data_IF_973464191530
#
_entry.id   IF_973464191530
#
_cell.length_a   1.000
_cell.length_b   1.000
_cell.length_c   1.000
_cell.angle_alpha   90.00
_cell.angle_beta   90.00
_cell.angle_gamma   90.00
#
_symmetry.space_group_name_H-M   'P 1'
#
loop_
_entity.id
_entity.type
_entity.pdbx_description
1 polymer ?
#
# COMPACT_ATOMS: atom_id res chain seq x y z
N UNK A 1 0.24 -15.21 12.00
CA UNK A 1 -0.29 -14.38 11.39
C UNK A 1 -1.47 -15.38 11.22
N UNK A 2 -2.99 -15.38 11.98
CA UNK A 2 -4.21 -16.41 11.77
C UNK A 2 -4.31 -16.23 10.01
N UNK A 3 -4.56 -17.37 9.00
CA UNK A 3 -5.49 -16.80 8.34
C UNK A 3 -6.91 -16.25 7.92
N UNK A 4 -7.66 -16.51 9.04
CA UNK A 4 -8.91 -16.33 9.09
C UNK A 4 -8.95 -15.42 10.58
N UNK A 5 -9.75 -14.47 10.75
CA UNK A 5 -10.06 -13.49 11.71
C UNK A 5 -11.77 -13.10 11.75
N UNK A 6 -12.21 -13.66 13.01
CA UNK A 6 -13.83 -13.58 13.11
C UNK A 6 -13.89 -12.62 14.44
N UNK A 7 -14.78 -11.64 14.28
CA UNK A 7 -15.91 -10.50 15.06
C UNK A 7 -16.54 -10.36 14.85
N UNK A 8 -17.71 -10.49 15.87
CA UNK A 8 -19.30 -9.77 15.56
C UNK A 8 -19.93 -10.53 14.85
N UNK A 9 -20.04 -12.35 14.50
CA UNK A 9 -20.38 -12.47 13.27
C UNK A 9 -19.49 -12.84 12.08
N UNK A 10 -18.93 -11.98 11.74
CA UNK A 10 -18.04 -12.22 10.72
C UNK A 10 -16.77 -13.05 10.11
N UNK A 11 -16.69 -13.67 9.63
CA UNK A 11 -15.33 -14.18 9.14
C UNK A 11 -14.81 -13.68 7.52
N UNK A 12 -13.61 -13.07 8.25
CA UNK A 12 -12.65 -12.71 7.08
C UNK A 12 -11.53 -13.71 6.94
N UNK A 13 -11.28 -13.99 5.75
CA UNK A 13 -10.11 -14.62 5.09
C UNK A 13 -8.72 -13.33 5.30
N UNK A 14 -7.63 -13.70 5.51
CA UNK A 14 -6.98 -12.52 5.43
C UNK A 14 -6.42 -12.17 4.68
N UNK A 15 -5.83 -11.52 3.46
CA UNK A 15 -5.14 -11.30 2.38
C UNK A 15 -3.73 -10.48 2.98
N UNK A 16 -3.52 -9.77 3.67
CA UNK A 16 -2.73 -8.86 3.84
C UNK A 16 -3.08 -8.59 5.30
N UNK A 17 -1.44 -8.36 5.81
CA UNK A 17 -1.12 -7.72 7.07
C UNK A 17 -0.19 -6.83 7.64
N UNK A 18 -0.30 -6.18 8.73
CA UNK A 18 0.62 -5.06 8.73
C UNK A 18 0.68 -5.04 10.14
N UNK A 19 2.41 -4.96 10.79
CA UNK A 19 2.44 -5.09 12.33
C UNK A 19 2.49 -3.25 12.53
N UNK A 20 1.72 -2.84 13.43
CA UNK A 20 1.51 -1.95 13.82
C UNK A 20 2.39 -1.21 15.05
N UNK A 21 1.39 -0.38 15.65
CA UNK A 21 1.66 0.08 17.08
C UNK A 21 1.22 -0.74 18.24
N UNK A 22 1.27 -0.74 19.59
CA UNK A 22 0.64 -0.98 20.89
C UNK A 22 0.77 -3.28 20.55
N UNK A 23 1.81 -3.14 19.68
CA UNK A 23 2.05 -4.82 19.10
C UNK A 23 0.38 -5.51 18.57
N UNK A 24 0.01 -5.04 18.10
CA UNK A 24 -1.51 -4.69 17.12
C UNK A 24 -0.87 -5.50 15.47
N UNK A 25 -1.30 -5.97 14.69
CA UNK A 25 -1.32 -6.00 13.45
C UNK A 25 -2.64 -6.01 12.74
N UNK A 26 -2.51 -4.45 11.73
CA UNK A 26 -3.63 -4.20 10.90
C UNK A 26 -4.00 -5.17 9.52
N UNK A 27 -5.19 -5.74 9.54
CA UNK A 27 -5.17 -6.67 8.64
C UNK A 27 -6.67 -6.41 7.45
N UNK A 28 -6.15 -6.99 6.34
CA UNK A 28 -7.36 -6.56 5.36
C UNK A 28 -7.36 -8.43 4.66
N UNK A 29 -9.16 -8.37 4.23
CA UNK A 29 -8.74 -9.87 3.66
C UNK A 29 -10.37 -9.15 2.92
N UNK A 30 -10.97 -10.61 2.86
CA UNK A 30 -12.39 -10.93 2.61
C UNK A 30 -13.38 -11.45 3.74
N UNK A 31 -14.45 -11.08 3.48
CA UNK A 31 -15.75 -11.74 3.93
C UNK A 31 -16.24 -12.63 3.54
N UNK A 32 -17.23 -13.42 3.80
CA UNK A 32 -18.08 -14.56 3.42
C UNK A 32 -18.46 -14.26 2.20
N UNK A 33 -18.72 -12.82 1.94
CA UNK A 33 -19.77 -12.44 0.76
C UNK A 33 -18.47 -11.58 -0.11
N UNK A 34 -17.01 -12.79 -0.27
CA UNK A 34 -16.26 -11.71 -0.97
C UNK A 34 -16.05 -10.02 -0.70
N UNK A 35 -16.52 -9.04 0.35
CA UNK A 35 -16.24 -7.86 0.09
C UNK A 35 -15.34 -7.92 1.14
N UNK A 36 -14.37 -6.72 0.80
CA UNK A 36 -13.33 -6.09 1.53
C UNK A 36 -13.61 -5.62 2.56
N UNK A 37 -12.44 -6.14 3.68
CA UNK A 37 -12.53 -5.50 4.91
C UNK A 37 -11.31 -5.65 5.76
N UNK A 38 -11.42 -4.66 6.81
CA UNK A 38 -10.18 -4.40 7.34
C UNK A 38 -10.60 -4.08 8.92
N UNK A 39 -9.65 -4.69 9.76
CA UNK A 39 -9.76 -4.33 11.64
C UNK A 39 -7.66 -4.47 11.61
N UNK A 40 -7.98 -5.11 13.00
CA UNK A 40 -7.29 -5.02 13.75
C UNK A 40 -6.69 -6.09 14.30
N UNK A 41 -5.95 -6.99 14.98
CA UNK A 41 -5.88 -8.22 15.26
C UNK A 41 -4.74 -7.75 17.11
N UNK A 42 -4.74 -7.78 17.50
CA UNK A 42 -3.79 -7.66 19.02
C UNK A 42 -3.09 -8.78 19.06
N UNK A 43 -2.29 -8.74 19.77
CA UNK A 43 -1.29 -9.97 20.39
C UNK A 43 -1.96 -10.97 20.91
N UNK A 44 -2.97 -10.67 21.55
CA UNK A 44 -4.11 -12.06 22.31
C UNK A 44 -4.70 -12.29 21.71
N UNK A 45 -4.71 -12.06 20.00
CA UNK A 45 -5.63 -12.90 18.76
C UNK A 45 -7.09 -12.09 19.37
N UNK A 46 -7.55 -11.10 20.20
CA UNK A 46 -8.57 -10.36 20.01
C UNK A 46 -8.62 -9.44 18.73
N UNK A 47 -9.56 -9.56 18.13
CA UNK A 47 -9.50 -8.96 17.01
C UNK A 47 -10.98 -8.01 16.74
N UNK A 48 -10.40 -6.90 16.26
CA UNK A 48 -11.35 -5.48 15.90
C UNK A 48 -11.84 -5.54 14.03
N UNK A 49 -12.96 -6.05 13.75
CA UNK A 49 -13.34 -5.63 12.12
C UNK A 49 -14.12 -4.30 12.20
N UNK A 50 -13.64 -3.38 10.99
CA UNK A 50 -14.75 -2.20 10.63
C UNK A 50 -15.46 -2.94 9.98
N UNK A 51 -16.78 -2.47 10.13
CA UNK A 51 -17.74 -2.73 9.23
C UNK A 51 -17.72 -2.61 7.58
N UNK A 52 -17.87 -3.08 6.59
CA UNK A 52 -18.12 -2.70 5.19
C UNK A 52 -17.66 -1.27 4.94
N UNK A 53 -16.80 -0.81 4.15
CA UNK A 53 -16.28 0.53 3.79
C UNK A 53 -16.82 1.74 4.92
N UNK A 54 -16.69 1.59 5.82
CA UNK A 54 -17.01 2.32 7.08
C UNK A 54 -15.46 2.73 8.24
N UNK A 55 -15.03 3.74 8.06
CA UNK A 55 -13.76 3.79 9.03
C UNK A 55 -13.82 5.34 9.60
N UNK A 56 -13.65 5.42 10.99
CA UNK A 56 -13.63 6.68 11.55
C UNK A 56 -12.62 7.32 11.02
N UNK A 57 -10.90 7.32 11.03
CA UNK A 57 -10.16 7.90 11.01
C UNK A 57 -10.32 8.40 9.16
N UNK A 58 -10.86 7.52 8.17
CA UNK A 58 -11.00 8.15 6.45
C UNK A 58 -12.94 8.18 6.43
N UNK A 59 -13.03 9.53 6.95
CA UNK A 59 -14.76 9.90 6.82
C UNK A 59 -15.34 9.52 5.58
N UNK A 60 -14.71 10.23 4.64
CA UNK A 60 -15.24 10.04 3.32
C UNK A 60 -15.31 8.87 2.74
N UNK A 61 -15.07 7.82 3.55
CA UNK A 61 -14.66 6.25 2.35
C UNK A 61 -16.44 5.60 2.38
N UNK A 62 -16.84 6.08 3.93
CA UNK A 62 -18.38 5.31 3.50
C UNK A 62 -19.13 6.05 1.98
N UNK A 63 -19.29 7.00 1.85
CA UNK A 63 -19.62 7.98 0.35
C UNK A 63 -19.77 7.63 -0.41
N UNK A 64 -18.04 7.07 -0.45
CA UNK A 64 -17.42 6.73 -1.93
C UNK A 64 -17.53 5.44 -2.14
N UNK A 65 -17.65 4.26 -0.99
CA UNK A 65 -18.16 3.06 -1.05
C UNK A 65 -19.81 2.74 -1.64
N UNK A 66 -20.98 3.70 -0.98
CA UNK A 66 -21.61 3.60 -1.68
C UNK A 66 -21.93 3.89 -3.02
N UNK A 67 -21.84 5.39 -3.30
CA UNK A 67 -21.95 5.61 -4.89
C UNK A 67 -21.05 4.81 -5.66
N UNK A 68 -19.96 4.27 -5.68
CA UNK A 68 -19.61 3.25 -6.41
C UNK A 68 -20.15 1.38 -6.46
N UNK A 69 -20.99 1.81 -5.70
CA UNK A 69 -21.51 0.02 -5.70
C UNK A 69 -22.92 0.03 -6.96
N UNK A 70 -23.12 1.16 -7.44
CA UNK A 70 -24.00 1.31 -8.15
C UNK A 70 -23.63 1.78 -10.05
N UNK A 71 -22.09 1.62 -9.86
CA UNK A 71 -21.42 1.84 -11.21
C UNK A 71 -21.02 0.14 -11.47
N UNK A 72 -20.79 0.23 -12.92
CA UNK A 72 -20.17 -0.81 -13.42
C UNK A 72 -18.71 -1.29 -12.86
N UNK A 73 -18.24 -2.37 -11.53
CA UNK A 73 -17.11 -2.28 -11.30
C UNK A 73 -16.61 -1.75 -10.48
N UNK A 74 -17.29 -0.80 -9.49
CA UNK A 74 -17.08 -0.19 -8.86
C UNK A 74 -16.95 -0.78 -7.19
N UNK A 75 -16.23 -0.53 -6.34
CA UNK A 75 -16.03 -1.59 -5.25
C UNK A 75 -14.58 -1.26 -4.81
N UNK A 76 -14.61 -1.20 -3.68
CA UNK A 76 -13.44 -1.29 -2.57
C UNK A 76 -12.50 -2.03 -2.68
N UNK A 77 -11.25 -1.79 -3.33
CA UNK A 77 -9.89 -2.34 -3.51
C UNK A 77 -9.10 -2.54 -2.27
N UNK A 78 -8.84 -1.43 -1.86
CA UNK A 78 -7.88 -1.13 -0.56
C UNK A 78 -8.23 -1.13 0.88
N UNK A 79 -8.24 -1.25 1.84
CA UNK A 79 -8.69 -0.63 3.02
C UNK A 79 -7.52 -1.17 3.79
N UNK A 80 -6.72 -0.29 4.42
CA UNK A 80 -5.85 -0.86 5.68
C UNK A 80 -6.13 0.88 6.40
N UNK A 81 -6.91 -0.51 8.14
CA UNK A 81 -7.43 0.32 8.84
C UNK A 81 -7.14 1.28 9.49
N UNK A 82 -8.17 2.56 9.53
CA UNK A 82 -7.60 3.70 10.09
C UNK A 82 -6.40 4.51 9.44
N UNK A 83 -5.39 4.11 8.01
CA UNK A 83 -4.43 4.57 7.46
C UNK A 83 -4.87 5.00 6.19
N UNK A 84 -5.68 4.38 4.90
CA UNK A 84 -5.95 4.53 3.87
C UNK A 84 -7.06 4.02 2.98
N UNK A 85 -7.67 4.04 2.22
CA UNK A 85 -8.52 3.14 1.84
C UNK A 85 -8.19 3.78 0.39
N UNK A 86 -8.76 2.75 -0.84
CA UNK A 86 -8.96 2.73 -2.20
C UNK A 86 -9.92 2.27 -3.06
N UNK A 87 -11.06 3.03 -3.48
CA UNK A 87 -12.09 2.84 -4.06
C UNK A 87 -12.20 2.58 -5.48
N UNK A 88 -12.32 1.86 -6.51
CA UNK A 88 -12.69 2.05 -7.95
C UNK A 88 -14.02 2.68 -8.35
N UNK A 89 -14.30 3.05 -9.24
CA UNK A 89 -15.58 3.52 -9.94
C UNK A 89 -15.28 4.02 -11.31
N UNK A 90 -16.23 4.05 -11.82
CA UNK A 90 -16.46 4.00 -13.46
C UNK A 90 -15.09 5.13 -13.62
N UNK A 91 -15.09 6.51 -13.15
CA UNK A 91 -14.16 7.35 -13.19
C UNK A 91 -13.05 6.94 -13.03
N UNK A 92 -12.82 6.34 -12.42
CA UNK A 92 -11.29 5.76 -11.72
C UNK A 92 -11.02 5.19 -10.31
N UNK A 93 -9.85 5.58 -10.02
CA UNK A 93 -9.53 5.23 -8.46
C UNK A 93 -9.45 6.63 -7.52
N UNK A 94 -10.38 5.92 -6.43
CA UNK A 94 -10.28 7.41 -5.26
C UNK A 94 -9.74 6.33 -4.31
N UNK A 95 -7.92 7.30 -4.03
CA UNK A 95 -7.57 6.81 -3.08
C UNK A 95 -7.82 7.81 -1.45
N UNK A 96 -8.62 7.15 -0.61
CA UNK A 96 -8.74 7.97 0.50
C UNK A 96 -7.88 7.73 1.90
N UNK A 97 -7.45 9.10 2.23
CA UNK A 97 -6.81 9.12 3.36
C UNK A 97 -7.32 9.73 4.50
N UNK A 98 -6.51 10.11 5.54
CA UNK A 98 -6.97 11.24 6.78
C UNK A 98 -7.31 12.53 6.28
N UNK A 99 -8.11 13.04 6.84
CA UNK A 99 -7.90 14.95 6.49
C UNK A 99 -6.56 15.65 6.47
N UNK A 100 -6.13 16.05 5.66
CA UNK A 100 -4.63 16.99 6.26
C UNK A 100 -4.02 15.83 4.55
N UNK A 101 -4.16 15.28 4.03
CA UNK A 101 -2.96 14.51 3.89
C UNK A 101 -2.57 14.47 2.37
N UNK A 102 -4.39 14.23 1.51
CA UNK A 102 -4.10 14.18 0.78
C UNK A 102 -3.46 14.96 -0.26
N UNK A 103 -3.50 16.42 -0.16
CA UNK A 103 -2.69 17.20 -0.57
C UNK A 103 -1.04 16.63 -1.06
N UNK A 104 -0.57 16.17 -0.41
CA UNK A 104 0.56 15.82 -0.36
C UNK A 104 0.98 14.04 -1.11
N UNK A 105 -0.12 13.72 -0.74
CA UNK A 105 -0.59 12.59 -2.13
C UNK A 105 -0.61 13.00 -3.22
N UNK A 106 -1.22 13.20 -3.56
CA UNK A 106 -1.34 14.22 -4.70
C UNK A 106 -0.26 14.30 -5.82
N UNK A 107 0.77 16.02 -4.77
CA UNK A 107 1.84 16.01 -5.00
C UNK A 107 3.04 15.14 -5.46
N UNK A 108 3.05 14.26 -4.64
CA UNK A 108 4.18 12.86 -5.03
C UNK A 108 3.31 12.09 -5.98
N UNK A 109 2.18 11.72 -5.94
CA UNK A 109 1.61 11.12 -7.20
C UNK A 109 2.00 11.94 -8.63
N UNK A 110 1.73 13.31 -8.78
CA UNK A 110 2.19 13.99 -9.94
C UNK A 110 3.61 13.64 -10.57
N UNK A 111 4.40 14.15 -9.14
CA UNK A 111 6.06 14.32 -9.28
C UNK A 111 6.27 12.58 -9.98
N UNK A 112 5.58 11.51 -9.41
CA UNK A 112 6.09 9.84 -9.72
C UNK A 112 5.59 9.80 -10.50
N UNK A 113 4.67 10.40 -11.56
CA UNK A 113 3.92 10.48 -12.76
C UNK A 113 5.17 11.03 -13.74
N UNK A 114 5.59 12.00 -13.28
CA UNK A 114 6.43 12.96 -14.48
C UNK A 114 7.80 11.68 -14.64
N UNK A 115 8.23 11.34 -13.37
CA UNK A 115 9.34 10.11 -13.04
C UNK A 115 9.31 9.08 -14.20
N UNK A 116 8.21 8.34 -14.08
CA UNK A 116 7.56 7.42 -14.66
C UNK A 116 7.43 7.56 -16.43
N UNK A 117 6.81 8.90 -16.52
CA UNK A 117 6.92 9.05 -17.82
C UNK A 117 8.05 9.53 -18.24
N UNK A 118 9.22 10.16 -18.14
CA UNK A 118 10.54 9.86 -18.32
C UNK A 118 11.47 8.89 -18.15
N UNK A 119 10.75 8.28 -17.68
CA UNK A 119 11.59 6.47 -17.42
C UNK A 119 10.54 5.74 -18.87
N UNK A 120 10.02 6.43 -19.14
CA UNK A 120 9.22 5.58 -20.25
C UNK A 120 8.13 4.67 -20.27
N UNK A 121 7.48 5.10 -19.16
CA UNK A 121 6.35 4.53 -18.08
C UNK A 121 5.23 5.22 -18.04
N UNK A 122 3.80 4.86 -18.77
CA UNK A 122 2.68 5.19 -18.30
C UNK A 122 2.23 5.74 -16.79
N UNK A 123 1.61 6.74 -16.29
CA UNK A 123 1.26 6.38 -14.72
C UNK A 123 -0.22 7.34 -14.81
N UNK A 124 -0.95 7.03 -13.95
CA UNK A 124 -2.19 7.85 -13.65
C UNK A 124 -2.31 9.12 -13.63
N UNK A 125 -2.81 9.70 -14.31
CA UNK A 125 -3.03 11.40 -13.74
C UNK A 125 -3.96 11.71 -12.82
N UNK A 126 -3.73 12.41 -12.17
CA UNK A 126 -4.55 13.26 -10.72
C UNK A 126 -5.79 13.97 -11.39
N UNK A 127 -6.85 13.71 -11.21
CA UNK A 127 -8.18 14.28 -11.50
C UNK A 127 -8.65 15.39 -10.52
N UNK A 128 -8.77 14.98 -9.81
CA UNK A 128 -9.40 15.66 -8.21
C UNK A 128 -8.64 15.19 -7.20
N UNK A 129 -8.45 16.65 -6.02
CA UNK A 129 -7.88 16.38 -5.13
C UNK A 129 -8.96 17.02 -3.92
N UNK A 130 -9.74 16.44 -2.93
CA UNK A 130 -9.90 17.20 -1.49
C UNK A 130 -8.88 17.52 -0.48
N UNK A 131 -9.40 17.66 0.94
CA UNK A 131 -8.55 17.64 2.09
C UNK A 131 -7.98 15.83 2.38
N UNK A 132 -9.00 14.93 2.16
CA UNK A 132 -8.91 13.39 2.28
C UNK A 132 -9.25 12.94 1.32
N UNK A 133 -8.96 13.28 0.21
CA UNK A 133 -9.42 11.91 -1.18
C UNK A 133 -8.44 12.37 -2.74
N UNK A 134 -7.81 11.92 -3.11
CA UNK A 134 -7.28 11.61 -4.17
C UNK A 134 -7.58 10.77 -5.26
N UNK A 135 -8.20 11.10 -6.72
CA UNK A 135 -8.70 10.62 -7.57
C UNK A 135 -7.63 10.59 -8.63
N UNK A 136 -7.57 9.14 -9.42
CA UNK A 136 -6.55 9.26 -10.49
C UNK A 136 -7.47 8.58 -11.47
N UNK A 137 -7.08 8.55 -12.90
CA UNK A 137 -7.91 7.97 -13.80
C UNK A 137 -7.26 6.32 -13.81
N UNK A 138 -8.00 5.52 -14.97
CA UNK A 138 -7.46 4.52 -15.00
C UNK A 138 -6.43 4.48 -16.10
N UNK A 139 -5.01 3.71 -15.52
CA UNK A 139 -4.19 3.28 -16.43
C UNK A 139 -4.37 1.67 -17.23
N UNK A 140 -4.83 1.75 -18.59
CA UNK A 140 -5.39 0.46 -18.80
C UNK A 140 -4.40 -0.49 -19.14
N UNK A 141 -4.52 -2.08 -19.02
CA UNK A 141 -3.51 -3.23 -18.83
C UNK A 141 -4.55 -3.97 -17.77
N UNK A 142 -3.57 -5.40 -17.35
CA UNK A 142 -3.34 -6.04 -16.44
C UNK A 142 -2.39 -5.94 -15.61
N UNK A 143 -2.75 -6.19 -14.29
CA UNK A 143 -1.25 -6.24 -13.38
C UNK A 143 -0.43 -6.89 -13.54
N UNK A 144 0.73 -6.84 -13.19
CA UNK A 144 1.63 -7.38 -13.53
C UNK A 144 1.54 -8.78 -12.75
N UNK A 145 1.60 -9.07 -11.66
CA UNK A 145 1.25 -10.30 -11.10
C UNK A 145 0.07 -11.07 -11.58
N UNK A 146 -0.77 -10.87 -12.02
CA UNK A 146 -1.63 -11.91 -13.03
C UNK A 146 -0.89 -12.32 -14.16
N UNK A 147 -0.19 -11.71 -15.11
CA UNK A 147 0.81 -12.38 -15.89
C UNK A 147 1.96 -12.98 -16.21
N UNK A 148 2.19 -13.85 -14.64
CA UNK A 148 3.24 -15.05 -14.56
C UNK A 148 2.35 -16.49 -15.18
N UNK A 149 3.10 -16.54 -16.01
CA UNK A 149 3.11 -18.01 -16.68
C UNK A 149 2.54 -17.51 -18.31
N UNK A 150 2.47 -16.39 -18.70
CA UNK A 150 2.04 -15.79 -19.87
C UNK A 150 3.26 -15.91 -20.68
N UNK A 151 2.90 -15.87 -22.36
CA UNK A 151 4.34 -15.85 -23.27
C UNK A 151 4.95 -14.41 -22.72
N UNK A 152 4.65 -13.02 -22.93
CA UNK A 152 5.06 -12.19 -22.65
C UNK A 152 5.76 -11.87 -21.17
N UNK A 153 5.66 -12.37 -20.27
CA UNK A 153 6.28 -12.01 -19.11
C UNK A 153 7.72 -11.97 -19.10
N UNK A 154 8.57 -12.45 -19.86
CA UNK A 154 10.03 -11.66 -19.98
C UNK A 154 10.15 -10.50 -20.12
N UNK A 155 9.57 -10.35 -21.75
CA UNK A 155 8.84 -8.94 -22.18
C UNK A 155 9.03 -8.07 -21.19
N UNK A 156 7.92 -8.51 -20.14
CA UNK A 156 7.43 -7.35 -18.75
C UNK A 156 8.63 -6.92 -18.05
N UNK A 157 9.18 -8.00 -17.79
CA UNK A 157 10.68 -7.81 -17.14
C UNK A 157 11.77 -7.45 -17.63
N UNK A 158 11.99 -7.22 -18.79
CA UNK A 158 12.49 -6.56 -19.80
C UNK A 158 12.44 -4.89 -19.92
N UNK A 159 10.98 -4.73 -20.40
CA UNK A 159 10.74 -3.38 -20.38
C UNK A 159 10.70 -2.46 -18.37
N UNK A 160 10.50 -3.39 -17.38
CA UNK A 160 10.37 -2.99 -16.67
C UNK A 160 12.17 -2.34 -15.93
N UNK A 161 13.17 -3.19 -16.68
CA UNK A 161 15.01 -2.83 -16.39
C UNK A 161 15.03 -1.92 -16.85
N UNK A 162 14.97 -1.77 -17.99
CA UNK A 162 15.47 -0.61 -19.12
C UNK A 162 14.25 0.49 -18.78
N UNK A 163 13.21 0.28 -18.23
CA UNK A 163 12.82 1.74 -17.30
C UNK A 163 13.19 2.02 -16.25
N UNK A 164 13.35 0.70 -15.34
CA UNK A 164 14.42 0.91 -14.14
C UNK A 164 15.62 1.71 -14.04
N UNK A 165 16.30 1.01 -15.38
CA UNK A 165 17.38 1.94 -15.62
C UNK A 165 17.60 3.41 -16.11
N UNK A 166 16.38 3.63 -16.98
CA UNK A 166 16.64 4.85 -17.11
C UNK A 166 16.26 6.01 -16.02
N UNK A 167 15.54 5.78 -15.29
CA UNK A 167 14.71 6.14 -14.01
C UNK A 167 15.66 6.58 -12.96
N UNK A 168 17.41 5.41 -12.80
CA UNK A 168 18.15 5.89 -12.37
C UNK A 168 18.91 6.53 -12.84
N UNK A 169 18.57 7.25 -14.35
CA UNK A 169 19.93 7.99 -14.88
C UNK A 169 19.34 9.88 -14.80
N UNK A 170 17.65 9.68 -14.28
CA UNK A 170 17.29 11.05 -13.89
C UNK A 170 17.76 11.97 -12.79
N UNK A 171 18.43 12.91 -12.97
CA UNK A 171 18.65 13.91 -12.02
C UNK A 171 17.88 14.29 -10.86
N UNK A 172 18.16 13.47 -9.91
CA UNK A 172 17.78 13.36 -8.31
C UNK A 172 17.03 14.71 -7.97
N UNK A 173 17.01 15.94 -8.71
CA UNK A 173 16.20 17.22 -7.82
C UNK A 173 14.50 17.32 -8.11
N UNK A 174 13.95 16.30 -8.39
CA UNK A 174 12.91 16.56 -8.84
C UNK A 174 11.81 17.04 -7.83
N UNK A 175 11.94 17.50 -6.53
CA UNK A 175 11.42 18.03 -5.52
C UNK A 175 11.21 16.86 -4.65
N UNK A 176 11.69 16.06 -4.67
CA UNK A 176 11.44 14.22 -3.55
C UNK A 176 12.99 14.68 -2.79
N UNK A 177 12.13 14.75 -1.47
CA UNK A 177 13.67 14.32 -0.30
C UNK A 177 13.85 12.81 -0.83
N UNK A 178 15.66 12.70 -0.82
CA UNK A 178 16.77 11.51 -1.13
C UNK A 178 15.84 10.06 0.16
N UNK A 179 15.99 9.13 -0.10
CA UNK A 179 15.37 8.56 0.63
C UNK A 179 16.82 7.61 0.79
N UNK A 180 17.92 7.79 2.09
CA UNK A 180 18.85 7.41 2.38
C UNK A 180 19.03 5.51 2.34
N UNK A 181 20.15 5.59 2.45
CA UNK A 181 20.46 3.84 3.22
C UNK A 181 20.52 3.99 5.00
N UNK A 182 20.80 5.29 5.23
CA UNK A 182 20.18 5.22 6.76
C UNK A 182 18.12 5.38 6.69
N UNK A 183 17.22 5.93 6.16
CA UNK A 183 16.42 5.83 6.28
C UNK A 183 16.04 4.50 6.10
N UNK A 184 16.39 3.63 5.26
CA UNK A 184 15.83 1.80 4.69
C UNK A 184 16.36 1.13 6.14
N UNK A 185 17.30 1.56 6.36
CA UNK A 185 17.95 0.74 7.71
C UNK A 185 16.70 1.06 9.02
N UNK A 186 16.14 2.19 9.20
CA UNK A 186 15.53 2.77 10.62
C UNK A 186 14.14 2.02 9.96
N UNK A 187 13.82 2.08 8.48
CA UNK A 187 12.43 1.51 8.21
C UNK A 187 12.57 -0.05 8.47
N UNK A 188 13.31 -0.88 7.84
CA UNK A 188 13.62 -2.38 8.57
C UNK A 188 13.50 -2.49 9.71
N UNK A 189 14.51 -1.54 10.86
CA UNK A 189 14.48 -1.72 11.88
C UNK A 189 12.84 -1.56 12.68
N UNK A 190 12.07 -0.73 12.08
CA UNK A 190 11.18 -0.04 12.84
C UNK A 190 9.97 -1.66 12.61
N UNK A 191 9.91 -1.73 10.99
CA UNK A 191 8.83 -2.91 10.98
C UNK A 191 9.35 -4.43 11.88
N UNK A 192 10.64 -4.87 11.63
CA UNK A 192 11.02 -5.77 12.65
C UNK A 192 10.84 -5.35 14.16
N UNK A 193 11.20 -4.60 14.81
CA UNK A 193 10.18 -4.33 15.82
C UNK A 193 9.36 -4.40 15.90
N UNK A 194 8.06 -3.81 15.05
CA UNK A 194 6.37 -4.24 15.49
C UNK A 194 6.22 -5.73 14.87
N UNK A 195 7.02 -6.19 14.36
CA UNK A 195 6.74 -7.50 13.69
C UNK A 195 7.08 -8.51 15.20
N UNK A 196 8.23 -8.42 15.73
CA UNK A 196 8.61 -8.48 17.02
C UNK A 196 7.26 -8.64 18.33
N UNK A 197 6.87 -7.46 18.20
CA UNK A 197 6.24 -7.00 19.36
C UNK A 197 4.62 -7.59 19.16
N UNK A 198 4.33 -8.06 17.45
CA UNK A 198 2.94 -8.18 17.58
C UNK A 198 3.02 -10.33 17.39
N UNK A 199 3.99 -10.47 18.00
CA UNK A 199 4.61 -11.97 17.61
C UNK A 199 4.49 -12.54 16.11
N UNK A 200 4.99 -11.99 15.29
CA UNK A 200 4.69 -12.80 13.92
C UNK A 200 5.74 -12.55 13.31
N UNK A 201 6.77 -12.61 13.58
CA UNK A 201 8.30 -12.33 12.94
C UNK A 201 8.73 -13.30 14.37
N UNK A 202 9.20 -14.54 13.43
CA UNK A 202 10.21 -15.10 14.07
C UNK A 202 11.73 -14.42 14.71
N UNK A 203 12.38 -15.21 16.17
CA UNK A 203 13.40 -14.02 16.05
C UNK A 203 14.49 -14.57 15.11
N UNK A 204 14.94 -15.72 14.49
CA UNK A 204 15.85 -15.48 13.36
C UNK A 204 15.90 -14.50 12.25
N UNK A 205 14.33 -13.92 12.28
CA UNK A 205 14.45 -12.96 11.23
C UNK A 205 14.67 -11.47 11.64
N UNK A 206 14.65 -11.35 13.03
CA UNK A 206 14.83 -9.85 13.69
C UNK A 206 16.11 -9.85 13.54
N UNK A 207 17.24 -10.47 13.89
CA UNK A 207 18.77 -10.99 13.64
C UNK A 207 19.01 -10.78 12.77
N UNK A 208 18.23 -11.49 11.55
CA UNK A 208 18.58 -11.33 9.71
C UNK A 208 18.31 -9.91 9.37
N UNK A 209 17.19 -9.01 9.52
CA UNK A 209 16.86 -7.44 9.34
C UNK A 209 18.01 -6.81 10.19
N UNK A 210 18.35 -7.28 11.14
CA UNK A 210 19.49 -5.96 12.24
C UNK A 210 20.95 -6.13 11.46
N UNK A 211 21.35 -7.43 10.85
CA UNK A 211 22.29 -7.43 10.14
C UNK A 211 22.51 -6.68 8.51
N UNK A 212 21.43 -6.37 7.82
CA UNK A 212 20.83 -6.03 6.98
C UNK A 212 20.89 -4.51 7.09
N UNK A 213 20.29 -4.11 7.97
CA UNK A 213 19.88 -2.53 8.56
C UNK A 213 21.83 -2.08 8.69
N UNK A 214 22.44 -2.65 9.11
CA UNK A 214 23.90 -2.21 9.81
C UNK A 214 24.93 -2.03 8.46
N UNK A 215 23.91 -3.18 7.68
CA UNK A 215 25.49 -3.01 5.99
C UNK A 215 24.63 -2.17 5.34
N UNK A 216 23.60 -1.70 5.43
CA UNK A 216 22.91 -0.13 4.39
C UNK A 216 23.51 1.08 5.38
N UNK A 217 23.38 1.11 6.63
CA UNK A 217 23.90 2.02 7.11
C UNK A 217 26.02 1.81 6.97
N UNK A 218 26.39 0.86 6.78
CA UNK A 218 27.78 0.65 6.72
C UNK A 218 28.12 0.72 5.26
N UNK A 219 27.81 0.93 4.33
CA UNK A 219 27.94 1.37 2.70
C UNK A 219 28.36 2.73 2.36
N UNK A 220 28.42 3.53 3.73
CA UNK A 220 29.07 4.59 3.51
C UNK A 220 30.46 4.50 3.35
N UNK A 221 30.93 5.14 1.76
CA UNK A 221 32.17 5.38 1.22
C UNK A 221 32.80 4.47 -0.23
N UNK A 222 31.52 4.36 -1.30
CA UNK A 222 31.56 4.16 -2.22
C UNK A 222 31.26 4.42 -3.10
N UNK A 223 30.98 6.06 -3.55
CA UNK A 223 30.42 6.59 -4.57
C UNK A 223 31.60 7.97 -4.70
#
# INVERSE_FOLDING_TARGET
MPPTVAAGGDVVTVVRAWPGKDDAVTVEGRDQHGRLRAGTVARDGAARLLPHGVDRRLPALAALVERARGEEDGRLVVHRAGRRAVVRHAGGYTKVVRPGRAASVAAASRTGGELASRAGLAAPEVLHEDDSTVTCDVLPGRPVHELSGEPGWAGVWQVWAESWTRLQGLDARSGLSPHTDDDEAQVLRTWAARAAGAGVLPEVWVGRVERVARRLEGQVGLF
#
